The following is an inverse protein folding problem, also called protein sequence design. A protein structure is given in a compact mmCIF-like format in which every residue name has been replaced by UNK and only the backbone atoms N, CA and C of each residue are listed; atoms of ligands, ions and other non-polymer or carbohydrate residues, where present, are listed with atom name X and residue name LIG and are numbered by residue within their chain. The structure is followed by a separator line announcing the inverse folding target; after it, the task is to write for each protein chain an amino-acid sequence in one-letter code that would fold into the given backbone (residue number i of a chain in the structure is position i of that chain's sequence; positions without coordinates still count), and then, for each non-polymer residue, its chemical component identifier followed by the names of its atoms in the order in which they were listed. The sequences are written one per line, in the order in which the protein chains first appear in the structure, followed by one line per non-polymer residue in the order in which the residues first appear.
data_IF_293297059032
#
_entry.id   IF_293297059032
#
_cell.length_a   1.000
_cell.length_b   1.000
_cell.length_c   1.000
_cell.angle_alpha   90.00
_cell.angle_beta   90.00
_cell.angle_gamma   90.00
#
_symmetry.space_group_name_H-M   'P 1'
#
loop_
_entity.id
_entity.type
_entity.pdbx_description
1 polymer ?
#
# COMPACT_ATOMS: atom_id res chain seq x y z
N UNK A 1 33.60 -12.09 -16.69
CA UNK A 1 32.01 -12.78 -16.30
C UNK A 1 30.91 -12.00 -15.42
N UNK A 2 30.13 -10.77 -15.65
CA UNK A 2 29.65 -9.76 -15.61
C UNK A 2 28.88 -10.30 -14.83
N UNK A 3 28.40 -10.38 -13.30
CA UNK A 3 27.19 -10.83 -12.85
C UNK A 3 26.30 -9.84 -13.28
N UNK A 4 25.55 -10.11 -14.31
CA UNK A 4 24.21 -9.01 -14.72
C UNK A 4 22.69 -9.60 -13.54
N UNK A 5 22.53 -8.68 -12.64
CA UNK A 5 21.20 -9.16 -11.64
C UNK A 5 20.16 -9.08 -12.96
N UNK A 6 19.65 -9.87 -13.38
CA UNK A 6 17.93 -9.92 -13.96
C UNK A 6 17.18 -9.43 -12.95
N UNK A 7 16.88 -8.37 -13.24
CA UNK A 7 15.39 -7.41 -12.28
C UNK A 7 14.29 -7.14 -13.00
N UNK A 8 14.10 -8.66 -13.90
CA UNK A 8 12.89 -8.81 -14.33
C UNK A 8 11.47 -10.07 -13.75
N UNK A 9 12.35 -9.86 -11.83
CA UNK A 9 11.39 -10.71 -11.22
C UNK A 9 10.76 -9.37 -10.50
N UNK A 10 9.10 -9.32 -11.44
CA UNK A 10 8.27 -9.03 -10.68
C UNK A 10 6.86 -8.81 -12.25
N UNK A 11 5.77 -8.83 -11.85
CA UNK A 11 4.73 -8.33 -13.29
C UNK A 11 4.54 -6.97 -12.72
N UNK A 12 4.35 -5.81 -13.10
CA UNK A 12 4.28 -4.83 -13.14
C UNK A 12 3.34 -4.28 -11.98
N UNK A 13 3.35 -3.35 -10.92
CA UNK A 13 2.80 -2.94 -9.89
C UNK A 13 1.79 -1.63 -10.23
N UNK A 14 0.80 -2.09 -10.86
CA UNK A 14 0.66 -0.75 -11.52
C UNK A 14 -1.41 -0.48 -10.30
N UNK A 15 -1.26 0.85 -9.80
CA UNK A 15 -2.61 1.26 -9.47
C UNK A 15 -3.58 1.49 -10.78
N UNK A 16 -4.97 0.79 -10.48
CA UNK A 16 -5.99 0.68 -11.74
C UNK A 16 -7.00 1.44 -11.31
N UNK A 17 -7.53 2.15 -12.14
CA UNK A 17 -8.94 2.81 -11.18
C UNK A 17 -9.93 1.67 -10.88
N UNK A 18 -10.93 2.53 -10.22
CA UNK A 18 -12.15 1.06 -10.02
C UNK A 18 -12.67 0.57 -10.92
N UNK A 19 -12.46 0.67 -11.73
CA UNK A 19 -13.06 -0.08 -13.56
C UNK A 19 -12.33 -0.95 -13.85
N UNK A 20 -11.10 -1.45 -13.41
CA UNK A 20 -10.02 -2.38 -13.68
C UNK A 20 -9.27 -2.21 -14.71
N UNK A 21 -9.56 -1.19 -15.20
CA UNK A 21 -9.03 -0.48 -16.71
C UNK A 21 -8.08 0.57 -16.96
N UNK A 22 -8.84 1.86 -16.40
CA UNK A 22 -7.60 2.86 -16.33
C UNK A 22 -6.51 2.72 -15.46
N UNK A 23 -5.57 2.82 -16.03
CA UNK A 23 -4.07 2.55 -15.54
C UNK A 23 -3.89 4.23 -14.43
N UNK A 24 -3.75 4.03 -13.56
CA UNK A 24 -3.71 5.76 -12.54
C UNK A 24 -2.04 5.80 -12.35
N UNK A 25 -1.08 4.65 -11.51
CA UNK A 25 0.25 4.14 -11.37
C UNK A 25 0.58 3.25 -11.78
N UNK A 26 1.90 3.56 -12.56
CA UNK A 26 3.08 2.58 -12.99
C UNK A 26 3.86 2.33 -11.78
N UNK A 27 4.37 1.00 -11.85
CA UNK A 27 5.45 1.09 -10.59
C UNK A 27 5.48 1.55 -9.53
N UNK A 28 4.57 0.76 -8.84
CA UNK A 28 4.21 0.81 -7.75
C UNK A 28 5.07 0.65 -6.40
N UNK A 29 5.83 1.53 -5.73
CA UNK A 29 7.03 1.00 -4.70
C UNK A 29 7.02 0.79 -3.47
N UNK A 30 5.81 1.81 -2.64
CA UNK A 30 5.45 1.57 -1.84
C UNK A 30 3.40 2.52 -1.79
N UNK A 31 2.78 1.97 -0.84
CA UNK A 31 1.31 2.49 -0.51
C UNK A 31 0.65 2.61 0.90
N UNK A 32 -0.28 3.40 0.99
CA UNK A 32 -0.33 3.98 2.62
C UNK A 32 -2.02 4.16 1.94
N UNK A 33 -2.94 3.11 2.31
CA UNK A 33 -4.38 3.44 2.05
C UNK A 33 -5.48 3.33 3.08
N UNK A 34 -6.77 4.09 2.94
CA UNK A 34 -7.60 3.35 4.06
C UNK A 34 -8.76 3.34 2.97
N UNK A 35 -10.25 3.21 3.21
CA UNK A 35 -11.48 3.09 2.20
C UNK A 35 -11.74 4.16 1.29
N UNK A 36 -11.05 4.79 1.04
CA UNK A 36 -11.15 5.47 -0.02
C UNK A 36 -10.18 6.05 -0.91
N UNK A 37 -9.10 6.49 0.18
CA UNK A 37 -7.65 7.08 -0.25
C UNK A 37 -6.91 5.98 -0.54
N UNK A 38 -5.70 5.85 -1.71
CA UNK A 38 -4.18 5.86 -1.39
C UNK A 38 -3.45 6.73 -1.81
N UNK A 39 -2.21 6.69 -0.76
CA UNK A 39 -1.05 7.28 -1.11
C UNK A 39 -0.05 6.68 -1.80
N UNK A 40 0.64 7.08 -2.99
CA UNK A 40 1.46 6.03 -3.49
C UNK A 40 2.62 6.77 -3.68
N UNK A 41 3.64 6.02 -3.41
CA UNK A 41 4.96 6.09 -3.56
C UNK A 41 5.95 5.29 -5.02
N UNK A 42 6.53 5.97 -5.61
CA UNK A 42 6.94 5.59 -6.54
C UNK A 42 8.49 6.56 -7.41
N UNK A 43 9.40 5.04 -7.66
CA UNK A 43 10.45 5.85 -7.79
C UNK A 43 10.92 6.85 -8.59
N UNK A 44 10.02 7.02 -9.65
CA UNK A 44 10.05 8.02 -10.75
C UNK A 44 9.27 9.66 -10.09
N UNK A 45 8.77 9.53 -8.64
CA UNK A 45 8.42 10.22 -7.98
C UNK A 45 7.51 11.32 -8.45
N UNK A 46 7.45 10.87 -10.21
CA UNK A 46 6.30 11.46 -10.70
C UNK A 46 4.85 11.30 -10.11
N UNK A 47 4.88 10.13 -10.34
CA UNK A 47 3.26 9.63 -9.91
C UNK A 47 3.17 9.30 -8.38
N UNK A 48 4.26 9.87 -7.71
CA UNK A 48 3.94 9.79 -6.29
C UNK A 48 2.68 11.42 -5.47
N UNK A 49 1.82 10.61 -5.16
CA UNK A 49 0.82 11.37 -4.19
C UNK A 49 -0.24 10.60 -3.89
N UNK A 50 -1.68 11.16 -3.59
CA UNK A 50 -2.59 10.82 -2.87
C UNK A 50 -3.74 10.30 -4.09
N UNK A 51 -4.25 9.26 -4.07
CA UNK A 51 -5.35 9.38 -4.92
C UNK A 51 -6.73 8.98 -4.19
N UNK A 52 -8.01 9.35 -5.13
CA UNK A 52 -8.91 8.98 -4.44
C UNK A 52 -9.96 8.18 -5.10
N UNK A 53 -10.69 6.97 -4.68
CA UNK A 53 -11.50 6.08 -5.48
C UNK A 53 -12.68 6.78 -5.50
N UNK A 54 -13.05 7.88 -5.19
CA UNK A 54 -14.41 8.57 -5.43
C UNK A 54 -14.07 9.19 -7.00
N UNK A 55 -13.37 9.70 -7.41
CA UNK A 55 -13.10 10.43 -8.43
C UNK A 55 -11.95 9.84 -9.76
N UNK A 56 -11.55 8.39 -9.36
CA UNK A 56 -10.59 7.12 -10.01
C UNK A 56 -9.71 8.45 -10.07
N UNK A 57 -8.95 9.09 -9.64
CA UNK A 57 -8.08 10.09 -10.08
C UNK A 57 -6.96 10.57 -8.76
N UNK A 58 -6.08 11.19 -9.24
CA UNK A 58 -5.32 12.08 -8.59
C UNK A 58 -5.48 13.01 -7.78
N UNK A 59 -5.54 13.17 -6.29
CA UNK A 59 -5.75 14.12 -5.70
C UNK A 59 -5.23 15.08 -5.92
N UNK A 60 -5.80 16.60 -6.14
CA UNK A 60 -4.73 18.05 -6.49
C UNK A 60 -3.95 18.61 -5.19
N UNK A 61 -3.07 18.78 -5.72
CA UNK A 61 -1.49 18.88 -4.93
C UNK A 61 -2.10 20.33 -3.74
N UNK A 62 -3.17 21.05 -4.31
CA UNK A 62 -2.98 22.03 -2.95
C UNK A 62 -3.98 21.60 -2.33
N UNK A 63 -4.66 20.37 -2.26
CA UNK A 63 -5.78 19.21 -1.43
C UNK A 63 -5.06 18.41 -0.77
N UNK A 64 -4.27 18.28 -1.19
CA UNK A 64 -3.57 16.37 -0.90
C UNK A 64 -2.80 16.79 0.46
N UNK A 65 -2.47 17.86 1.16
CA UNK A 65 -1.62 17.93 2.46
C UNK A 65 -3.18 18.10 3.51
N UNK A 66 -4.59 19.05 3.03
CA UNK A 66 -5.37 18.96 4.38
C UNK A 66 -6.10 17.51 4.14
N UNK A 67 -5.85 16.38 2.88
CA UNK A 67 -6.68 15.53 2.39
C UNK A 67 -6.03 14.50 3.33
N UNK A 68 -4.28 14.46 3.42
CA UNK A 68 -3.52 14.00 4.37
C UNK A 68 -3.54 13.85 5.80
N UNK A 69 -3.78 15.22 6.13
CA UNK A 69 -3.75 15.45 7.54
C UNK A 69 -5.13 14.72 8.32
N UNK A 70 -6.17 14.93 6.99
CA UNK A 70 -7.68 14.54 7.58
C UNK A 70 -7.18 13.06 8.05
N UNK A 71 -6.84 12.46 6.56
CA UNK A 71 -7.21 10.64 6.47
C UNK A 71 -6.02 10.73 7.45
N UNK A 72 -4.61 11.21 7.62
CA UNK A 72 -3.46 10.45 8.76
C UNK A 72 -3.20 9.35 7.75
N UNK A 73 -3.03 9.37 6.32
CA UNK A 73 -2.47 8.82 5.23
C UNK A 73 -0.84 9.59 5.16
N UNK A 74 0.03 9.51 5.79
CA UNK A 74 1.23 10.15 5.67
C UNK A 74 2.52 9.05 5.61
N UNK A 75 3.10 9.63 5.17
CA UNK A 75 4.35 8.36 4.79
C UNK A 75 6.11 8.90 5.16
N UNK A 76 6.13 10.13 6.42
CA UNK A 76 7.46 10.51 7.24
C UNK A 76 7.38 10.08 8.55
N UNK A 77 8.21 9.30 8.73
CA UNK A 77 8.81 8.61 9.81
C UNK A 77 7.61 8.57 11.03
N UNK A 78 6.26 8.85 11.18
CA UNK A 78 5.30 7.94 12.03
C UNK A 78 4.18 6.62 11.78
N UNK A 79 4.72 6.70 10.30
CA UNK A 79 3.72 5.63 9.77
C UNK A 79 2.16 5.72 9.31
N UNK A 80 1.96 4.84 8.33
CA UNK A 80 0.13 4.61 7.35
C UNK A 80 -0.93 4.97 8.70
N UNK A 81 -1.21 5.60 9.00
CA UNK A 81 -2.80 5.64 9.68
C UNK A 81 -3.85 5.14 8.68
N UNK A 82 -3.33 4.21 7.80
CA UNK A 82 -4.41 3.15 7.05
C UNK A 82 -4.11 1.64 7.56
N UNK A 83 -4.44 0.90 6.48
CA UNK A 83 -4.00 -0.62 6.34
C UNK A 83 -2.62 -1.09 6.53
N UNK A 84 -2.39 -0.35 6.10
CA UNK A 84 -0.29 -0.59 5.82
C UNK A 84 -0.09 0.40 5.76
N UNK A 85 1.64 0.48 6.46
CA UNK A 85 2.61 1.10 6.43
C UNK A 85 3.92 0.20 5.42
N UNK A 86 4.67 1.03 4.25
CA UNK A 86 6.12 -0.01 3.70
C UNK A 86 6.06 -0.61 2.92
N UNK A 87 7.02 -0.84 2.42
CA UNK A 87 7.04 -1.73 1.26
C UNK A 87 6.46 -2.33 0.19
N UNK A 88 6.35 -2.16 -0.41
CA UNK A 88 5.22 -2.69 -1.76
C UNK A 88 6.23 -3.80 -2.38
N UNK A 89 5.88 -4.98 -2.63
CA UNK A 89 5.19 -5.73 -4.05
C UNK A 89 4.18 -6.32 -4.19
N UNK A 90 3.67 -7.19 -5.30
CA UNK A 90 2.33 -7.53 -5.57
C UNK A 90 1.84 -8.31 -4.41
N UNK A 91 3.19 -9.44 -3.89
CA UNK A 91 2.90 -9.92 -2.74
C UNK A 91 2.48 -9.59 -1.26
N UNK A 92 2.04 -8.21 -1.05
CA UNK A 92 1.42 -8.03 -0.05
C UNK A 92 -0.06 -8.34 -0.09
N UNK A 93 -0.76 -8.22 -1.19
CA UNK A 93 -2.12 -8.11 -1.44
C UNK A 93 -2.60 -9.73 -1.65
N UNK A 94 -1.61 -10.52 -1.56
CA UNK A 94 -2.00 -11.74 -2.13
C UNK A 94 -2.47 -12.40 -0.97
N UNK A 95 -3.70 -13.50 -0.68
CA UNK A 95 -3.77 -14.03 -0.05
C UNK A 95 -2.99 -15.14 0.14
N UNK A 96 -2.19 -15.27 1.39
CA UNK A 96 -1.44 -16.89 1.52
C UNK A 96 0.33 -16.15 1.32
N UNK A 97 0.90 -14.88 1.46
CA UNK A 97 1.66 -14.21 1.01
C UNK A 97 2.04 -14.72 2.95
N UNK A 98 3.77 -14.90 2.81
CA UNK A 98 4.47 -15.31 3.82
C UNK A 98 5.76 -14.70 4.49
N UNK A 99 6.30 -14.35 5.42
CA UNK A 99 7.99 -13.78 5.85
C UNK A 99 8.59 -14.87 4.78
N UNK A 100 9.78 -13.94 4.38
CA UNK A 100 9.62 -12.77 4.25
C UNK A 100 9.39 -11.86 3.54
N UNK A 101 8.59 -12.06 2.15
CA UNK A 101 7.93 -11.55 1.20
C UNK A 101 6.63 -10.86 1.53
N UNK A 102 6.28 -10.81 2.92
CA UNK A 102 4.74 -10.07 3.48
C UNK A 102 5.34 -8.81 4.43
N UNK A 103 4.55 -7.70 4.08
CA UNK A 103 4.86 -6.98 5.28
C UNK A 103 5.15 -7.29 6.30
N UNK A 104 6.09 -6.59 7.46
CA UNK A 104 5.97 -6.64 9.08
C UNK A 104 4.65 -6.96 9.42
N UNK A 105 4.11 -7.04 10.62
CA UNK A 105 2.83 -7.40 11.12
C UNK A 105 2.84 -6.03 12.00
N UNK A 106 4.02 -5.56 12.49
CA UNK A 106 4.09 -4.29 12.92
C UNK A 106 3.75 -2.89 12.04
N UNK A 107 3.61 -3.01 10.62
CA UNK A 107 3.32 -2.16 9.91
C UNK A 107 2.08 -2.21 9.45
N UNK A 108 1.09 -2.45 10.19
CA UNK A 108 -0.37 -2.39 9.93
C UNK A 108 -0.96 -2.00 11.22
N UNK A 109 -2.40 -1.57 10.78
CA UNK A 109 -2.72 -0.42 12.25
C UNK A 109 -3.83 -0.76 12.48
N UNK A 110 -3.48 -1.83 13.75
CA UNK A 110 -4.69 -2.66 14.31
C UNK A 110 -5.22 -1.40 15.33
N UNK A 111 -5.03 -0.05 15.72
CA UNK A 111 -5.74 0.55 16.40
C UNK A 111 -6.55 1.35 15.81
N UNK A 112 -6.67 1.48 14.60
CA UNK A 112 -7.53 2.58 14.06
C UNK A 112 -8.72 2.24 14.09
N UNK A 113 -9.23 1.98 14.94
CA UNK A 113 -11.14 1.77 15.01
C UNK A 113 -11.73 2.28 13.92
N UNK A 114 -11.77 3.32 13.39
CA UNK A 114 -12.24 3.92 12.49
C UNK A 114 -12.43 3.02 10.85
N UNK A 115 -11.52 2.41 10.64
CA UNK A 115 -11.41 1.99 9.58
C UNK A 115 -12.66 0.54 9.38
N UNK A 116 -12.99 1.09 8.08
CA UNK A 116 -14.64 0.25 7.81
C UNK A 116 -14.14 -1.59 7.35
N UNK A 117 -13.31 -1.74 6.91
CA UNK A 117 -12.41 -2.81 5.61
C UNK A 117 -11.87 -3.59 6.73
N UNK A 118 -12.18 -3.50 8.39
CA UNK A 118 -10.72 -4.62 9.00
C UNK A 118 -10.11 -5.73 8.59
N UNK A 119 -10.82 -6.38 7.81
CA UNK A 119 -10.88 -7.49 7.19
C UNK A 119 -8.94 -7.84 6.05
N UNK A 120 -9.05 -6.38 6.08
CA UNK A 120 -7.69 -6.04 5.61
C UNK A 120 -5.96 -6.52 6.19
N UNK A 121 -6.30 -5.77 7.70
CA UNK A 121 -5.57 -5.85 8.88
C UNK A 121 -5.38 -7.71 8.54
N UNK A 122 -6.21 -8.21 8.74
CA UNK A 122 -5.93 -9.86 9.20
C UNK A 122 -5.25 -10.82 8.31
N UNK A 123 -4.80 -10.28 6.72
CA UNK A 123 -4.67 -10.81 5.70
C UNK A 123 -3.07 -10.79 5.53
N UNK A 124 -2.16 -12.08 5.91
CA UNK A 124 -2.52 -13.17 6.77
C UNK A 124 -1.37 -12.94 8.21
N UNK A 125 -1.86 -11.70 8.89
CA UNK A 125 -1.30 -11.72 9.90
C UNK A 125 -2.29 -10.86 10.78
N UNK A 126 -2.28 -11.20 12.00
CA UNK A 126 -3.05 -11.05 13.09
C UNK A 126 -2.53 -9.38 13.75
N UNK A 127 -2.92 -8.97 15.68
CA UNK A 127 -2.38 -8.24 16.28
C UNK A 127 -1.49 -9.35 17.36
N UNK A 128 -1.55 -10.73 17.03
CA UNK A 128 -0.67 -11.39 17.74
C UNK A 128 0.68 -11.65 16.75
N UNK A 129 0.93 -11.58 15.36
CA UNK A 129 2.22 -11.57 14.67
C UNK A 129 1.75 -12.64 13.38
N UNK A 130 2.35 -12.86 12.69
CA UNK A 130 2.34 -13.90 11.53
C UNK A 130 1.63 -15.25 12.19
N UNK A 131 0.75 -15.64 11.70
CA UNK A 131 0.38 -17.23 11.95
C UNK A 131 1.37 -18.04 12.11
N UNK A 132 1.75 -19.17 13.19
CA UNK A 132 3.21 -19.91 13.03
C UNK A 132 2.54 -20.76 11.83
N UNK A 133 3.53 -21.51 11.10
CA UNK A 133 3.28 -22.21 10.03
C UNK A 133 2.50 -23.23 11.05
N UNK A 134 1.94 -24.05 10.88
CA UNK A 134 1.91 -25.38 10.37
C UNK A 134 1.88 -26.15 9.72
N UNK A 135 3.58 -27.22 10.32
CA UNK A 135 3.94 -28.08 9.77
C UNK A 135 2.45 -28.95 9.15
#
# INVERSE_FOLDING_TARGET
MEREFNWTLAGRNDLFATDGKTLLVRDVDMICFDDRYVYVWTGDRQSTGLYDAEIDGKVDETNEATVMATTGLTLPATGCNGYYTGWVGPELLYDGATAPHAPPCVWRNFGKGVLLHREWLDRPCTPEGWPTRRD
#
